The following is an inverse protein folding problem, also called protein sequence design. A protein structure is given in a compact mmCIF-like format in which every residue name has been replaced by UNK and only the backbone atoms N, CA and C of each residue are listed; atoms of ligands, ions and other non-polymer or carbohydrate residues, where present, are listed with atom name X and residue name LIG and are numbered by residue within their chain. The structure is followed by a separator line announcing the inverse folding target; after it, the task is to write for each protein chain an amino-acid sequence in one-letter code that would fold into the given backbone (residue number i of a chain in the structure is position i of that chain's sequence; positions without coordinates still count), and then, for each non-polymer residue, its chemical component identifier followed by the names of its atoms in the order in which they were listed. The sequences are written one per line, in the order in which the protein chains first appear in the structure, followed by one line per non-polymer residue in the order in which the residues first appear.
data_IF_393087380713
#
_entry.id   IF_393087380713
#
_cell.length_a   1.000
_cell.length_b   1.000
_cell.length_c   1.000
_cell.angle_alpha   90.00
_cell.angle_beta   90.00
_cell.angle_gamma   90.00
#
_symmetry.space_group_name_H-M   'P 1'
#
loop_
_entity.id
_entity.type
_entity.pdbx_description
1 polymer ?
#
# COMPACT_ATOMS: atom_id res chain seq x y z
N UNK A 1 3.10 -20.31 0.86
CA UNK A 1 2.64 -18.99 2.38
C UNK A 1 2.54 -18.15 1.17
N UNK A 2 1.10 -17.00 2.06
CA UNK A 2 0.84 -16.04 0.64
C UNK A 2 1.12 -15.06 1.89
N UNK A 3 1.88 -14.07 1.14
CA UNK A 3 1.88 -12.44 1.82
C UNK A 3 1.26 -11.56 1.05
N UNK A 4 0.53 -10.59 1.74
CA UNK A 4 -0.27 -9.74 1.23
C UNK A 4 0.41 -8.44 1.59
N UNK A 5 1.04 -7.34 0.83
CA UNK A 5 1.44 -6.36 1.29
C UNK A 5 0.46 -5.10 0.62
N UNK A 6 -0.48 -4.31 1.99
CA UNK A 6 -1.45 -3.26 1.28
C UNK A 6 -0.46 -2.32 1.83
N UNK A 7 -0.71 -1.40 1.01
CA UNK A 7 0.16 0.29 0.88
C UNK A 7 -0.90 1.20 0.31
N UNK A 8 -0.46 2.44 0.95
CA UNK A 8 -1.65 3.79 0.48
C UNK A 8 -0.97 4.29 -0.84
N UNK A 9 -0.97 5.01 -1.62
CA UNK A 9 -0.99 5.83 -2.87
C UNK A 9 0.04 4.76 -3.54
N UNK A 10 0.57 5.52 -4.71
CA UNK A 10 1.02 4.38 -5.94
C UNK A 10 2.46 4.72 -6.27
N UNK A 11 3.23 3.69 -6.35
CA UNK A 11 4.79 4.11 -6.54
C UNK A 11 5.02 4.88 -8.18
N UNK A 12 5.66 5.67 -7.85
CA UNK A 12 6.03 6.38 -9.32
C UNK A 12 7.19 6.05 -10.06
N UNK A 13 8.09 6.02 -9.00
CA UNK A 13 9.43 6.10 -9.59
C UNK A 13 9.92 4.74 -9.78
N UNK A 14 10.56 4.98 -11.17
CA UNK A 14 10.89 3.67 -12.60
C UNK A 14 11.90 2.42 -11.42
N UNK A 15 12.90 3.20 -11.08
CA UNK A 15 13.98 2.32 -10.05
C UNK A 15 13.54 1.49 -8.85
N UNK A 16 12.00 2.09 -8.29
CA UNK A 16 11.54 1.31 -7.39
C UNK A 16 10.91 0.48 -7.98
N UNK A 17 10.48 0.55 -9.08
CA UNK A 17 9.03 -0.02 -9.59
C UNK A 17 10.07 -1.64 -10.06
N UNK A 18 11.28 -1.06 -10.61
CA UNK A 18 12.38 -2.58 -11.28
C UNK A 18 12.72 -3.07 -10.08
N UNK A 19 13.20 -2.54 -8.81
CA UNK A 19 13.65 -3.30 -7.18
C UNK A 19 12.97 -3.96 -7.14
N UNK A 20 11.25 -3.96 -7.24
CA UNK A 20 10.36 -4.39 -6.58
C UNK A 20 10.00 -5.83 -6.98
N UNK A 21 10.00 -5.96 -8.84
CA UNK A 21 9.76 -6.77 -9.65
C UNK A 21 10.99 -7.71 -9.53
N UNK A 22 12.35 -7.47 -8.96
CA UNK A 22 13.32 -8.57 -8.93
C UNK A 22 13.27 -8.96 -7.81
N UNK A 23 13.06 -8.65 -6.31
CA UNK A 23 12.76 -9.01 -5.52
C UNK A 23 11.69 -9.85 -5.56
N UNK A 24 10.28 -9.46 -6.27
CA UNK A 24 9.01 -10.39 -6.19
C UNK A 24 10.00 -11.85 -7.13
N UNK A 25 10.41 -11.11 -8.07
CA UNK A 25 10.54 -12.92 -8.51
C UNK A 25 11.68 -13.64 -7.71
N UNK A 26 12.71 -13.00 -6.96
CA UNK A 26 13.21 -13.93 -6.40
C UNK A 26 12.65 -14.77 -5.36
N UNK A 27 11.65 -14.15 -4.78
CA UNK A 27 10.72 -14.52 -3.77
C UNK A 27 9.43 -15.63 -4.39
N UNK A 28 9.26 -15.47 -5.33
CA UNK A 28 8.33 -16.13 -6.03
C UNK A 28 8.13 -17.92 -5.89
N UNK A 29 9.80 -18.57 -5.71
CA UNK A 29 9.63 -20.15 -5.40
C UNK A 29 9.39 -19.93 -3.82
N UNK A 30 9.14 -19.29 -2.51
CA UNK A 30 8.99 -19.72 -1.20
C UNK A 30 7.81 -19.07 -1.42
N UNK A 31 7.24 -17.97 -1.63
CA UNK A 31 5.77 -17.35 -1.33
C UNK A 31 4.59 -17.08 -2.76
N UNK A 32 3.49 -17.02 -2.41
CA UNK A 32 2.91 -15.96 -3.27
C UNK A 32 2.24 -14.54 -3.14
N UNK A 33 2.97 -13.83 -3.50
CA UNK A 33 3.51 -12.41 -2.82
C UNK A 33 2.03 -11.27 -4.03
N UNK A 34 1.17 -11.07 -3.48
CA UNK A 34 0.05 -10.09 -3.42
C UNK A 34 0.28 -8.63 -3.09
N UNK A 35 0.36 -7.33 -4.33
CA UNK A 35 0.70 -6.07 -3.74
C UNK A 35 -1.00 -5.60 -4.17
N UNK A 36 -1.39 -4.84 -3.03
CA UNK A 36 -2.48 -3.97 -3.13
C UNK A 36 -2.29 -2.41 -2.76
N UNK A 37 -2.06 -2.00 -3.90
CA UNK A 37 -2.31 -0.26 -4.21
C UNK A 37 -3.20 0.46 -3.63
N UNK A 38 -3.60 1.02 -2.49
CA UNK A 38 -5.42 1.70 -2.09
C UNK A 38 -4.89 3.30 -2.73
N UNK A 39 -6.07 3.65 -2.53
CA UNK A 39 -5.81 5.46 -3.27
C UNK A 39 -5.82 6.14 -1.65
N UNK A 40 -5.01 6.81 -1.78
CA UNK A 40 -4.94 7.88 -0.86
C UNK A 40 -6.06 8.47 -0.82
N UNK A 41 -6.86 8.73 0.84
CA UNK A 41 -7.73 9.52 1.23
C UNK A 41 -6.86 11.22 1.54
N UNK A 42 -8.14 12.04 1.01
CA UNK A 42 -7.12 13.72 1.13
C UNK A 42 -7.96 13.34 2.40
N UNK A 43 -7.26 13.66 3.41
CA UNK A 43 -7.41 13.81 4.73
C UNK A 43 -7.66 15.17 4.50
N UNK A 44 -8.87 15.92 4.99
CA UNK A 44 -8.83 17.48 5.34
C UNK A 44 -7.95 18.25 6.31
N UNK A 45 -7.10 19.10 5.76
CA UNK A 45 -6.03 19.73 6.77
C UNK A 45 -6.98 20.51 8.19
N UNK A 46 -8.00 20.65 7.95
CA UNK A 46 -8.99 20.67 9.41
C UNK A 46 -9.88 19.54 9.59
N UNK A 47 -9.02 18.23 10.03
CA UNK A 47 -10.57 17.03 10.48
C UNK A 47 -10.99 17.86 11.95
N UNK A 48 -12.37 17.84 11.79
CA UNK A 48 -13.38 18.33 12.75
C UNK A 48 -13.09 16.87 13.92
N UNK A 49 -13.43 16.77 15.28
CA UNK A 49 -13.59 16.19 16.06
C UNK A 49 -14.16 14.99 15.51
N UNK A 50 -15.35 15.24 14.46
CA UNK A 50 -16.12 14.25 14.21
C UNK A 50 -15.53 13.17 13.06
N UNK A 51 -14.87 14.16 12.48
CA UNK A 51 -14.25 13.44 10.93
C UNK A 51 -12.98 12.43 11.61
N UNK A 52 -12.17 12.91 12.64
CA UNK A 52 -11.40 11.69 13.65
C UNK A 52 -12.24 10.31 13.93
N UNK A 53 -13.66 10.70 14.69
CA UNK A 53 -14.36 9.77 15.13
C UNK A 53 -14.69 8.66 14.00
N UNK A 54 -14.86 9.20 12.90
CA UNK A 54 -15.36 8.38 11.70
C UNK A 54 -14.17 7.56 11.11
N UNK A 55 -12.79 8.34 11.10
CA UNK A 55 -11.55 7.39 10.84
C UNK A 55 -11.18 6.75 11.41
N UNK A 56 -11.41 6.67 13.01
CA UNK A 56 -10.70 5.55 14.12
C UNK A 56 -11.96 4.44 14.26
N UNK A 57 -13.07 4.38 13.20
CA UNK A 57 -14.23 3.40 12.87
C UNK A 57 -14.51 2.56 11.96
N UNK A 58 -13.27 2.97 10.90
CA UNK A 58 -13.17 1.90 9.34
C UNK A 58 -12.01 1.43 10.02
#
# INVERSE_FOLDING_TARGET
MNIKIISVGKIREEYLRLGIKEYSKRLSKYCNLEMIEVKDEKAPDNLSDKDIEIIKNI
#
